data_IF_667776883296
#
_entry.id   IF_667776883296
#
_cell.length_a   1.000
_cell.length_b   1.000
_cell.length_c   1.000
_cell.angle_alpha   90.00
_cell.angle_beta   90.00
_cell.angle_gamma   90.00
#
_symmetry.space_group_name_H-M   'P 1'
#
loop_
_entity.id
_entity.type
_entity.pdbx_description
1 polymer ?
#
# COMPACT_ATOMS: atom_id res chain seq x y z
N UNK A 1 27.87 16.55 69.92
CA UNK A 1 26.33 17.09 69.67
C UNK A 1 26.07 16.84 67.90
N UNK A 2 24.88 16.12 67.90
CA UNK A 2 24.23 16.15 66.69
C UNK A 2 23.19 17.02 66.23
N UNK A 3 23.46 17.34 64.86
CA UNK A 3 22.14 18.23 64.14
C UNK A 3 22.11 17.63 62.65
N UNK A 4 21.60 16.54 62.13
CA UNK A 4 20.25 16.98 61.41
C UNK A 4 20.49 17.35 60.39
N UNK A 5 20.30 17.00 58.77
CA UNK A 5 19.47 16.77 58.11
C UNK A 5 19.39 17.40 57.05
N UNK A 6 19.43 17.87 55.69
CA UNK A 6 18.36 16.94 55.23
C UNK A 6 18.95 16.48 53.35
N UNK A 7 18.62 15.19 53.42
CA UNK A 7 19.19 14.83 51.64
C UNK A 7 17.78 15.31 50.86
N UNK A 8 18.06 16.22 50.27
CA UNK A 8 17.26 16.70 49.11
C UNK A 8 17.18 15.48 48.12
N UNK A 9 15.90 14.73 47.83
CA UNK A 9 15.73 13.74 46.95
C UNK A 9 14.92 13.82 46.06
N UNK A 10 15.74 14.54 44.92
CA UNK A 10 14.84 15.06 43.46
C UNK A 10 14.65 13.87 42.93
N UNK A 11 13.17 13.28 43.27
CA UNK A 11 12.56 12.22 42.70
C UNK A 11 12.42 13.13 41.28
N UNK A 12 12.95 12.79 39.98
CA UNK A 12 12.79 12.86 38.62
C UNK A 12 11.64 11.87 38.30
N UNK A 13 10.32 12.46 38.40
CA UNK A 13 9.11 11.69 37.90
C UNK A 13 9.68 11.76 36.26
N UNK A 14 10.23 11.31 35.68
CA UNK A 14 10.14 11.03 34.08
C UNK A 14 8.82 10.73 33.72
N UNK A 15 7.77 11.58 33.24
CA UNK A 15 6.78 11.36 32.99
C UNK A 15 7.24 10.30 31.31
N UNK A 16 6.78 9.29 31.45
CA UNK A 16 6.53 8.74 29.88
C UNK A 16 5.46 9.17 29.03
N UNK A 17 5.52 10.09 28.40
CA UNK A 17 4.48 10.52 27.64
C UNK A 17 4.78 9.37 26.42
N UNK A 18 4.16 8.51 26.80
CA UNK A 18 3.81 7.13 25.75
C UNK A 18 3.14 8.51 24.20
N UNK A 19 3.95 8.27 23.47
CA UNK A 19 3.50 9.65 22.09
C UNK A 19 2.24 7.86 21.48
N UNK A 20 1.28 8.28 21.62
CA UNK A 20 0.20 7.41 20.54
C UNK A 20 0.32 8.12 19.35
N UNK A 21 1.42 7.66 18.32
CA UNK A 21 1.91 8.34 17.21
C UNK A 21 0.38 7.21 16.51
N UNK A 22 -0.67 7.98 16.23
CA UNK A 22 -1.60 7.43 14.85
C UNK A 22 -1.50 7.17 13.43
N UNK A 23 -1.40 6.50 13.45
CA UNK A 23 -0.80 5.74 11.72
C UNK A 23 -1.11 6.92 10.99
N UNK A 24 -0.01 7.32 9.84
CA UNK A 24 -0.50 8.07 8.72
C UNK A 24 -1.97 7.59 7.97
N UNK A 25 -2.42 8.34 6.92
CA UNK A 25 -3.22 7.89 6.12
C UNK A 25 -3.02 6.95 4.98
N UNK A 26 -1.71 6.79 4.69
CA UNK A 26 -1.21 5.93 3.85
C UNK A 26 -0.53 4.69 4.36
N UNK A 27 -0.17 4.66 5.67
CA UNK A 27 -0.46 3.51 6.16
C UNK A 27 -1.54 2.34 6.59
N UNK A 28 -2.55 3.88 6.96
CA UNK A 28 -3.85 3.02 7.38
C UNK A 28 -4.11 2.24 5.82
N UNK A 29 -3.92 3.11 4.67
CA UNK A 29 -4.70 2.63 3.41
C UNK A 29 -3.77 1.24 2.72
N UNK A 30 -2.62 1.23 3.40
CA UNK A 30 -1.96 0.08 2.70
C UNK A 30 -1.72 -1.19 3.55
N UNK A 31 -2.17 -0.98 5.03
CA UNK A 31 -2.36 -1.31 6.03
C UNK A 31 -4.01 -2.55 5.43
N UNK A 32 -4.76 -1.62 5.26
CA UNK A 32 -5.85 -2.01 4.85
C UNK A 32 -5.86 -2.94 3.22
N UNK A 33 -5.49 -2.34 2.58
CA UNK A 33 -5.36 -3.39 0.68
C UNK A 33 -4.35 -4.61 0.94
N UNK A 34 -2.91 -4.50 2.01
CA UNK A 34 -2.55 -5.76 2.36
C UNK A 34 -3.36 -6.95 3.41
N UNK A 35 -4.32 -6.67 4.42
CA UNK A 35 -5.04 -7.72 4.77
C UNK A 35 -6.37 -8.11 4.51
N UNK A 36 -6.69 -6.84 3.29
CA UNK A 36 -7.83 -7.78 2.65
C UNK A 36 -8.04 -9.09 1.27
N UNK A 37 -8.95 -9.53 1.85
CA UNK A 37 -9.05 -10.72 1.37
C UNK A 37 -8.51 -11.05 -0.31
N UNK A 38 -8.09 -11.60 -1.09
CA UNK A 38 -7.46 -11.62 -2.33
C UNK A 38 -8.88 -11.72 -3.41
N UNK A 39 -9.98 -13.17 -2.48
CA UNK A 39 -11.11 -12.96 -3.15
C UNK A 39 -11.72 -11.95 -3.16
N UNK A 40 -11.55 -10.70 -2.54
CA UNK A 40 -12.99 -9.77 -2.53
C UNK A 40 -12.30 -8.88 -3.87
N UNK A 41 -11.18 -9.47 -3.89
CA UNK A 41 -10.33 -8.14 -5.13
C UNK A 41 -10.71 -9.22 -6.36
N UNK A 42 -10.67 -10.18 -6.13
CA UNK A 42 -11.14 -11.21 -7.76
C UNK A 42 -11.45 -12.68 -7.05
N UNK A 43 -12.87 -12.56 -7.33
CA UNK A 43 -13.78 -13.87 -6.65
C UNK A 43 -12.83 -15.42 -6.90
N UNK A 44 -12.09 -15.48 -7.80
CA UNK A 44 -11.52 -16.57 -8.59
C UNK A 44 -10.39 -16.99 -7.45
N UNK A 45 -9.88 -16.26 -6.45
CA UNK A 45 -8.68 -16.36 -6.02
C UNK A 45 -8.93 -16.93 -4.44
N UNK A 46 -7.82 -17.63 -3.72
CA UNK A 46 -8.50 -17.80 -1.94
C UNK A 46 -8.72 -16.90 -1.12
N UNK A 47 -9.14 -17.55 0.06
CA UNK A 47 -9.41 -16.06 0.57
C UNK A 47 -8.52 -15.87 2.11
N UNK A 48 -7.56 -15.46 1.18
CA UNK A 48 -6.25 -15.31 1.53
C UNK A 48 -5.55 -13.54 2.05
N UNK A 49 -5.35 -13.03 2.70
CA UNK A 49 -4.59 -12.06 2.38
C UNK A 49 -4.30 -11.03 1.17
N UNK A 50 -4.25 -10.18 1.03
CA UNK A 50 -3.70 -9.95 -0.44
C UNK A 50 -2.40 -9.43 -0.39
N UNK A 51 -1.95 -9.54 0.73
CA UNK A 51 -0.24 -9.51 0.48
C UNK A 51 0.77 -10.40 0.42
N UNK A 52 -0.31 -11.88 1.26
CA UNK A 52 -0.12 -13.20 1.43
C UNK A 52 0.54 -13.88 -0.06
N UNK A 53 -1.01 -13.38 -0.93
CA UNK A 53 -1.45 -13.96 -2.03
C UNK A 53 -0.49 -13.15 -2.81
N UNK A 54 -0.29 -12.10 -2.97
CA UNK A 54 1.29 -11.27 -4.17
C UNK A 54 2.66 -12.04 -3.60
N UNK A 55 2.67 -11.74 -2.29
CA UNK A 55 4.41 -12.21 -2.11
C UNK A 55 3.95 -13.99 -2.58
N UNK A 56 3.71 -15.00 -2.62
CA UNK A 56 3.32 -16.35 -3.00
C UNK A 56 3.45 -16.15 -3.99
N UNK A 57 2.57 -15.59 -5.07
CA UNK A 57 2.99 -15.39 -6.60
C UNK A 57 4.57 -15.09 -6.73
N UNK A 58 4.63 -14.10 -6.33
CA UNK A 58 5.96 -13.12 -6.72
C UNK A 58 7.41 -14.26 -6.08
N UNK A 59 7.29 -14.79 -5.46
CA UNK A 59 8.30 -15.57 -4.82
C UNK A 59 9.32 -14.19 -4.23
N UNK A 60 10.72 -14.84 -3.23
CA UNK A 60 11.25 -14.71 -2.42
C UNK A 60 12.19 -13.23 -3.28
N UNK A 61 12.40 -13.23 -4.68
CA UNK A 61 13.16 -12.46 -5.07
C UNK A 61 12.61 -11.16 -5.84
N UNK A 62 11.34 -10.81 -5.24
CA UNK A 62 11.00 -9.81 -5.69
C UNK A 62 10.60 -8.80 -4.64
N UNK A 63 11.26 -7.38 -4.83
CA UNK A 63 10.39 -6.64 -4.23
C UNK A 63 9.37 -5.87 -4.57
N UNK A 64 8.84 -5.63 -2.98
CA UNK A 64 7.12 -4.99 -3.38
C UNK A 64 7.26 -3.89 -2.86
N UNK A 65 6.89 -2.54 -3.61
CA UNK A 65 6.48 -1.04 -3.20
C UNK A 65 4.91 -1.38 -2.92
N UNK A 66 4.61 -0.07 -1.87
CA UNK A 66 3.20 -0.14 -1.85
C UNK A 66 2.83 1.28 -1.44
N UNK A 67 2.56 2.30 -2.32
CA UNK A 67 2.13 3.62 -1.91
C UNK A 67 0.86 4.04 -2.20
N UNK A 68 0.08 4.93 -1.37
CA UNK A 68 -0.94 5.26 -1.75
C UNK A 68 -0.86 6.69 -2.66
N UNK A 69 -1.75 6.91 -3.86
CA UNK A 69 -1.26 7.65 -4.91
C UNK A 69 -2.88 8.00 -5.18
N UNK A 70 -2.51 8.45 -6.48
CA UNK A 70 -4.39 9.54 -6.80
C UNK A 70 -4.61 8.20 -8.45
N UNK A 71 -4.33 7.40 -8.05
CA UNK A 71 -5.12 6.19 -9.08
C UNK A 71 -4.48 6.91 -10.52
N UNK A 72 -3.85 8.18 -10.97
CA UNK A 72 -3.29 7.99 -12.33
C UNK A 72 -4.46 9.15 -12.53
N UNK A 73 -5.12 9.68 -12.17
CA UNK A 73 -6.30 10.60 -12.67
C UNK A 73 -5.73 12.20 -12.38
N UNK A 74 -4.53 12.63 -11.46
CA UNK A 74 -4.36 14.32 -11.73
C UNK A 74 -3.66 14.61 -13.44
N UNK A 75 -4.49 15.61 -13.56
CA UNK A 75 -3.41 15.79 -14.76
C UNK A 75 -1.92 16.65 -14.22
N UNK A 76 -1.53 17.12 -13.38
CA UNK A 76 -0.57 18.23 -13.35
C UNK A 76 -0.81 19.32 -12.81
N UNK A 77 -2.25 19.80 -13.72
CA UNK A 77 -2.20 21.61 -13.74
C UNK A 77 -3.40 21.70 -12.66
N UNK A 78 -3.04 22.36 -11.48
CA UNK A 78 -3.28 22.83 -10.42
C UNK A 78 -5.43 23.53 -10.52
N UNK A 79 -4.91 24.33 -12.08
CA UNK A 79 -6.27 25.21 -11.99
C UNK A 79 -7.43 23.78 -12.34
N UNK A 80 -7.19 22.52 -12.90
CA UNK A 80 -7.82 21.31 -13.30
C UNK A 80 -8.37 20.77 -11.82
N UNK A 81 -7.17 20.13 -11.42
CA UNK A 81 -6.86 19.51 -9.93
C UNK A 81 -7.64 20.09 -9.02
N UNK A 82 -7.78 21.45 -8.10
CA UNK A 82 -7.71 21.89 -6.95
C UNK A 82 -9.21 21.50 -6.82
N UNK A 83 -10.17 21.46 -7.58
CA UNK A 83 -11.60 21.57 -7.00
C UNK A 83 -12.26 19.77 -7.82
N UNK A 84 -11.23 18.89 -8.15
CA UNK A 84 -11.60 17.70 -8.23
C UNK A 84 -11.35 16.70 -6.94
N UNK A 85 -12.38 16.07 -6.76
CA UNK A 85 -12.19 14.91 -5.53
C UNK A 85 -11.22 13.48 -6.30
N UNK A 86 -10.97 13.27 -6.39
CA UNK A 86 -9.82 12.36 -7.22
C UNK A 86 -9.89 10.81 -6.71
N UNK A 87 -10.03 9.77 -6.93
CA UNK A 87 -9.87 8.35 -6.47
C UNK A 87 -8.69 8.78 -6.02
N UNK A 88 -8.54 7.90 -4.80
CA UNK A 88 -7.57 7.14 -4.08
C UNK A 88 -6.94 6.05 -4.37
N UNK A 89 -5.75 5.41 -4.74
CA UNK A 89 -5.30 4.41 -4.52
C UNK A 89 -3.93 3.88 -4.17
N UNK A 90 -4.29 2.58 -3.64
CA UNK A 90 -2.70 1.82 -3.28
C UNK A 90 -2.30 1.41 -4.65
N UNK A 91 -1.20 2.05 -4.61
CA UNK A 91 -0.89 1.05 -5.86
C UNK A 91 0.66 0.44 -5.45
N UNK A 92 0.41 -1.07 -6.39
CA UNK A 92 1.60 -2.01 -5.96
C UNK A 92 2.89 -1.91 -6.74
N UNK A 93 4.05 -2.16 -6.69
CA UNK A 93 4.64 -2.35 -7.63
C UNK A 93 5.93 -3.37 -7.08
N UNK A 94 5.76 -4.48 -8.02
CA UNK A 94 6.16 -6.15 -7.69
C UNK A 94 7.50 -5.70 -8.72
N UNK A 95 8.61 -5.16 -8.40
CA UNK A 95 9.87 -5.20 -9.25
C UNK A 95 10.11 -6.90 -9.27
N UNK A 96 10.26 -7.29 -10.33
CA UNK A 96 10.67 -8.42 -11.26
C UNK A 96 12.00 -8.84 -11.67
N UNK A 97 12.44 -9.96 -12.20
CA UNK A 97 13.89 -10.32 -12.87
C UNK A 97 13.84 -9.41 -14.25
N UNK A 98 14.76 -9.27 -14.87
CA UNK A 98 14.80 -8.49 -16.08
C UNK A 98 14.29 -7.20 -16.54
N UNK A 99 14.24 -6.59 -15.20
CA UNK A 99 13.83 -5.40 -16.02
C UNK A 99 12.04 -5.44 -16.32
N UNK A 100 11.34 -6.15 -15.45
CA UNK A 100 9.92 -6.22 -15.55
C UNK A 100 9.37 -5.58 -14.38
N UNK A 101 8.42 -5.03 -13.96
CA UNK A 101 7.86 -4.89 -13.26
C UNK A 101 6.31 -5.03 -13.18
N UNK A 102 5.53 -5.18 -12.28
CA UNK A 102 3.87 -5.54 -12.36
C UNK A 102 3.34 -4.11 -10.96
N UNK A 103 2.22 -3.40 -12.11
CA UNK A 103 1.60 -2.15 -11.11
C UNK A 103 0.16 -2.62 -10.93
N UNK A 104 0.10 -2.80 -9.89
CA UNK A 104 -1.64 -3.32 -9.31
C UNK A 104 -1.77 -1.73 -8.69
N UNK A 105 -2.63 -1.19 -9.16
CA UNK A 105 -3.95 0.35 -8.64
C UNK A 105 -4.81 -0.47 -7.82
N UNK A 106 -5.20 -0.07 -6.60
CA UNK A 106 -6.31 -0.71 -5.81
C UNK A 106 -6.98 0.67 -5.63
N UNK A 107 -8.23 0.70 -5.85
CA UNK A 107 -8.78 2.05 -5.44
C UNK A 107 -9.73 1.46 -4.16
N UNK A 108 -9.18 2.88 -2.96
CA UNK A 108 -9.17 2.47 -1.75
C UNK A 108 -10.42 3.76 -1.25
N UNK A 109 -10.91 4.50 -1.92
CA UNK A 109 -11.29 5.65 -1.80
C UNK A 109 -11.47 7.50 -2.32
N UNK A 110 -11.15 8.17 -1.88
CA UNK A 110 -11.25 9.94 -2.25
C UNK A 110 -9.70 10.68 -1.75
N UNK A 111 -9.17 11.03 -2.50
CA UNK A 111 -8.56 12.29 -1.47
C UNK A 111 -8.90 13.31 -0.68
N UNK A 112 -10.23 13.54 -0.93
CA UNK A 112 -11.11 14.25 -0.05
C UNK A 112 -11.98 13.59 1.00
N UNK A 113 -12.45 12.39 1.23
CA UNK A 113 -13.21 11.87 1.66
C UNK A 113 -12.30 10.85 2.65
N UNK A 114 -10.99 10.28 2.20
CA UNK A 114 -10.22 9.06 2.79
C UNK A 114 -10.79 8.31 2.10
N UNK A 115 -10.79 6.82 2.83
CA UNK A 115 -10.91 5.33 2.53
C UNK A 115 -12.48 5.24 2.83
N UNK A 116 -12.84 4.75 1.71
CA UNK A 116 -14.57 4.79 2.07
C UNK A 116 -14.64 3.50 0.64
N UNK A 117 -15.61 2.81 0.98
CA UNK A 117 -16.00 1.33 0.43
C UNK A 117 -14.97 0.31 0.68
N UNK A 118 -15.10 -0.72 -0.32
CA UNK A 118 -14.47 -1.68 -0.37
C UNK A 118 -13.03 -1.58 -1.28
N UNK A 119 -12.44 -2.34 -0.98
CA UNK A 119 -11.15 -2.17 -1.91
C UNK A 119 -11.23 -2.90 -3.26
N UNK A 120 -11.00 -2.18 -4.09
CA UNK A 120 -11.80 -2.73 -5.80
C UNK A 120 -10.32 -2.67 -6.89
N UNK A 121 -9.98 -3.89 -7.94
CA UNK A 121 -8.64 -3.26 -8.44
C UNK A 121 -9.62 -2.42 -9.26
N UNK A 122 -8.20 -1.10 -9.69
CA UNK A 122 -8.74 0.02 -10.59
C UNK A 122 -8.19 -0.55 -11.83
N UNK A 123 -6.62 -0.73 -11.45
CA UNK A 123 -6.18 -1.05 -12.88
C UNK A 123 -4.90 -2.06 -12.74
N UNK A 124 -4.54 -3.43 -13.59
CA UNK A 124 -3.00 -3.98 -12.76
C UNK A 124 -2.63 -3.94 -14.79
N UNK A 125 -0.98 -3.63 -15.10
CA UNK A 125 -0.45 -3.88 -15.97
C UNK A 125 0.65 -4.54 -15.48
N UNK A 126 1.56 -5.46 -16.72
CA UNK A 126 3.17 -5.54 -16.73
C UNK A 126 3.90 -4.62 -17.44
N UNK A 127 4.54 -3.83 -16.81
CA UNK A 127 5.68 -3.15 -17.62
C UNK A 127 6.97 -3.81 -17.97
N UNK A 128 7.60 -2.94 -18.88
CA UNK A 128 9.55 -3.82 -19.44
C UNK A 128 9.23 -2.34 -20.05
N UNK A 129 10.65 -1.94 -20.38
CA UNK A 129 11.59 -1.23 -21.05
C UNK A 129 11.06 -0.75 -22.49
N UNK A 130 10.49 -1.85 -23.38
CA UNK A 130 9.70 -1.66 -24.49
C UNK A 130 8.51 -1.43 -24.79
N UNK A 131 7.86 -2.23 -23.55
CA UNK A 131 6.29 -2.08 -23.58
C UNK A 131 5.10 -2.37 -22.01
N UNK A 132 4.43 -1.59 -22.40
CA UNK A 132 3.15 -2.21 -21.28
C UNK A 132 2.03 -2.79 -21.47
N UNK A 133 1.78 -4.33 -20.94
CA UNK A 133 0.58 -4.68 -21.38
C UNK A 133 -0.27 -4.94 -19.73
N UNK A 134 -1.49 -4.04 -20.10
CA UNK A 134 -2.83 -4.50 -19.00
C UNK A 134 -2.83 -5.69 -18.92
N UNK A 135 -3.92 -6.02 -17.32
CA UNK A 135 -4.14 -7.80 -17.30
C UNK A 135 -5.34 -7.32 -16.91
N UNK A 136 -6.31 -8.09 -17.16
CA UNK A 136 -7.51 -7.92 -16.34
C UNK A 136 -7.93 -8.25 -15.42
N UNK A 137 -7.32 -9.05 -14.59
CA UNK A 137 -7.75 -9.77 -13.31
C UNK A 137 -6.85 -10.32 -12.49
N UNK A 138 -6.53 -10.30 -11.19
CA UNK A 138 -5.59 -10.60 -10.41
C UNK A 138 -4.99 -12.65 -10.76
N UNK A 139 -6.48 -12.93 -10.93
CA UNK A 139 -5.77 -13.88 -11.31
C UNK A 139 -5.28 -14.75 -12.64
N UNK A 140 -4.87 -13.80 -13.82
CA UNK A 140 -4.29 -13.68 -14.83
C UNK A 140 -2.68 -13.27 -14.79
N UNK A 141 -2.15 -12.99 -13.68
CA UNK A 141 -0.68 -12.07 -13.68
C UNK A 141 0.02 -13.56 -13.60
N UNK A 142 -0.27 -14.94 -12.82
CA UNK A 142 0.95 -16.27 -13.23
C UNK A 142 0.97 -16.80 -14.37
N UNK A 143 -0.14 -16.76 -15.24
CA UNK A 143 -0.31 -16.99 -16.40
C UNK A 143 0.34 -16.17 -17.41
N UNK A 144 0.60 -14.80 -17.27
CA UNK A 144 0.99 -13.48 -17.88
C UNK A 144 2.78 -13.62 -17.54
N UNK A 145 3.27 -13.85 -16.29
CA UNK A 145 4.27 -14.19 -16.35
C UNK A 145 5.03 -15.21 -17.11
N UNK A 146 4.67 -16.60 -16.62
CA UNK A 146 4.92 -17.56 -17.34
C UNK A 146 4.91 -17.61 -18.98
N UNK A 147 4.38 -16.53 -19.30
CA UNK A 147 4.59 -16.35 -21.01
C UNK A 147 5.81 -14.98 -21.12
N UNK A 148 5.36 -14.13 -20.62
CA UNK A 148 7.12 -13.31 -20.41
C UNK A 148 8.50 -13.77 -20.46
N UNK A 149 8.50 -15.07 -19.50
CA UNK A 149 9.95 -15.62 -19.49
C UNK A 149 10.54 -16.56 -20.78
N UNK A 150 9.42 -16.82 -22.00
CA UNK A 150 9.81 -17.36 -23.46
C UNK A 150 10.34 -16.30 -23.93
#
# INVERSE_FOLDING_TARGET
MQKRGTHLILSFCALLTAQVQGQSLEEQAVNRVQSVSASILDSTLSNTPFADWLAKMCGDSASVEWELNDCGEQTGDPSIDKDRDIPACVGVTVTLRKNQSIGISILVGTHRKGLIGNPTVYDIYLASAEKVRTIKRLSEIPSVLRQSVR
#
